data_IF_052996753932
#
_entry.id   IF_052996753932
#
_cell.length_a   1.000
_cell.length_b   1.000
_cell.length_c   1.000
_cell.angle_alpha   90.00
_cell.angle_beta   90.00
_cell.angle_gamma   90.00
#
_symmetry.space_group_name_H-M   'P 1'
#
loop_
_entity.id
_entity.type
_entity.pdbx_description
1 polymer ?
#
# COMPACT_ATOMS: atom_id res chain seq x y z
N UNK A 1 -13.09 -3.46 -9.67
CA UNK A 1 -12.99 -2.36 -9.57
C UNK A 1 -13.01 -2.16 -7.79
N UNK A 2 -11.62 -1.56 -7.22
CA UNK A 2 -11.59 -1.35 -5.71
C UNK A 2 -12.61 -0.51 -5.28
N UNK A 3 -13.28 -0.39 -4.18
CA UNK A 3 -14.08 0.33 -3.70
C UNK A 3 -13.32 1.97 -3.04
N UNK A 4 -13.77 2.65 -3.52
CA UNK A 4 -12.99 4.23 -3.19
C UNK A 4 -13.08 4.24 -1.98
N UNK A 5 -14.58 3.84 -1.09
CA UNK A 5 -14.39 3.58 0.31
C UNK A 5 -13.21 3.14 1.07
N UNK A 6 -12.50 1.59 0.53
CA UNK A 6 -11.49 0.77 1.13
C UNK A 6 -9.99 1.37 1.05
N UNK A 7 -10.12 1.97 -0.03
CA UNK A 7 -8.68 3.04 -0.15
C UNK A 7 -8.72 4.22 0.74
N UNK A 8 -10.12 5.13 0.65
CA UNK A 8 -9.78 6.06 1.53
C UNK A 8 -9.74 5.70 3.56
N UNK A 9 -10.65 4.89 3.50
CA UNK A 9 -10.37 4.03 5.05
C UNK A 9 -8.94 3.94 5.26
N UNK A 10 -8.02 2.61 4.17
CA UNK A 10 -6.80 2.81 4.44
C UNK A 10 -5.74 3.75 4.03
N UNK A 11 -6.14 5.30 3.43
CA UNK A 11 -5.69 6.23 3.59
C UNK A 11 -5.93 7.06 4.98
N UNK A 12 -7.05 6.79 5.62
CA UNK A 12 -6.97 7.15 6.70
C UNK A 12 -6.08 6.47 8.27
N UNK A 13 -6.84 5.50 7.92
CA UNK A 13 -5.70 4.40 8.58
C UNK A 13 -4.55 4.57 9.02
N UNK A 14 -3.54 4.31 7.63
CA UNK A 14 -2.36 4.08 7.50
C UNK A 14 -1.49 6.16 7.43
N UNK A 15 -2.47 6.98 7.31
CA UNK A 15 -2.24 8.39 7.59
C UNK A 15 -1.34 8.61 6.19
N UNK A 16 -1.72 8.26 4.94
CA UNK A 16 -1.51 8.00 3.30
C UNK A 16 -1.45 9.16 2.93
N UNK A 17 -0.52 8.95 1.78
CA UNK A 17 -0.75 10.71 0.99
C UNK A 17 -1.80 10.13 0.10
N UNK A 18 -2.97 10.83 -0.02
CA UNK A 18 -4.27 10.43 -1.14
C UNK A 18 -3.97 10.49 -2.28
N UNK A 19 -3.06 11.17 -2.77
CA UNK A 19 -3.31 11.86 -4.37
C UNK A 19 -2.33 10.52 -4.55
N UNK A 20 -0.88 10.39 -4.21
CA UNK A 20 0.00 9.19 -4.53
C UNK A 20 -0.76 7.62 -4.43
N UNK A 21 -1.37 7.42 -3.03
CA UNK A 21 -1.94 6.14 -3.05
C UNK A 21 -3.22 6.06 -3.98
N UNK A 22 -3.95 6.80 -4.75
CA UNK A 22 -5.05 6.94 -6.00
C UNK A 22 -4.14 6.93 -7.51
N UNK A 23 -2.79 7.32 -7.53
CA UNK A 23 -1.92 7.32 -8.60
C UNK A 23 -1.14 5.69 -8.48
N UNK A 24 -1.43 5.36 -7.40
CA UNK A 24 -0.82 4.09 -6.74
C UNK A 24 -1.62 2.90 -7.43
N UNK A 25 -2.65 2.98 -6.73
CA UNK A 25 -4.04 1.66 -7.22
C UNK A 25 -4.05 2.00 -8.28
N UNK A 26 -4.14 3.13 -9.24
CA UNK A 26 -4.51 3.25 -10.89
C UNK A 26 -3.20 2.73 -11.57
N UNK A 27 -1.98 2.66 -10.82
CA UNK A 27 -1.06 1.66 -11.39
C UNK A 27 -0.70 0.75 -11.51
N UNK A 28 -1.22 -0.26 -9.93
CA UNK A 28 -1.28 -1.34 -10.13
C UNK A 28 -2.16 -2.31 -10.99
N UNK A 29 -3.70 -1.49 -10.87
CA UNK A 29 -4.49 -2.25 -11.80
C UNK A 29 -4.39 -2.09 -13.06
N UNK A 30 -3.45 -1.24 -13.48
CA UNK A 30 -2.97 -0.93 -14.87
C UNK A 30 -1.93 -2.51 -15.34
N UNK A 31 -1.02 -2.63 -14.19
CA UNK A 31 -0.19 -3.25 -14.66
C UNK A 31 -0.73 -4.93 -13.87
N UNK A 32 -1.86 -5.32 -13.85
CA UNK A 32 -2.36 -6.21 -13.01
C UNK A 32 -1.20 -6.61 -11.79
N UNK A 33 -0.46 -5.82 -10.74
CA UNK A 33 0.42 -6.03 -10.02
C UNK A 33 1.06 -5.16 -9.11
N UNK A 34 0.75 -5.42 -7.83
CA UNK A 34 0.98 -4.60 -6.97
C UNK A 34 2.47 -4.50 -6.61
N UNK A 35 2.49 -3.49 -7.10
CA UNK A 35 4.33 -3.10 -7.26
C UNK A 35 5.03 -2.33 -5.72
N UNK A 36 5.22 -3.59 -5.07
CA UNK A 36 5.60 -3.79 -3.69
C UNK A 36 7.23 -3.47 -3.14
N UNK A 37 8.21 -3.56 -4.50
CA UNK A 37 9.12 -3.62 -4.65
C UNK A 37 9.63 -2.16 -5.30
N UNK A 38 10.34 -1.44 -5.35
CA UNK A 38 10.72 0.11 -5.11
C UNK A 38 10.38 1.27 -4.31
N UNK A 39 10.91 2.36 -5.34
CA UNK A 39 10.34 3.95 -4.53
C UNK A 39 8.80 4.06 -4.68
N UNK A 40 8.21 2.97 -5.38
CA UNK A 40 6.44 3.50 -5.51
C UNK A 40 5.82 3.41 -4.43
N UNK A 41 5.91 2.61 -3.29
CA UNK A 41 5.00 2.72 -2.52
C UNK A 41 6.03 3.58 -1.60
N UNK A 42 7.05 4.20 -1.12
CA UNK A 42 7.44 4.42 -0.93
C UNK A 42 6.87 6.37 -0.80
N UNK A 43 6.48 6.63 -2.08
CA UNK A 43 6.05 7.98 -2.56
C UNK A 43 4.48 7.99 -1.91
N UNK A 44 3.51 6.90 -1.59
CA UNK A 44 2.43 6.80 -1.23
C UNK A 44 2.42 7.04 0.32
N UNK A 45 3.80 6.59 1.14
CA UNK A 45 3.59 6.88 2.51
C UNK A 45 3.95 8.42 3.13
N UNK A 46 3.63 8.55 4.17
CA UNK A 46 3.54 9.76 4.44
C UNK A 46 4.82 9.90 4.75
N UNK A 47 6.07 11.63 5.28
CA UNK A 47 7.33 11.69 5.39
C UNK A 47 7.10 11.19 6.67
N UNK A 48 7.29 9.98 7.32
CA UNK A 48 7.54 9.47 9.08
C UNK A 48 8.82 9.67 9.16
N UNK A 49 9.14 10.43 10.42
CA UNK A 49 10.77 10.52 10.88
C UNK A 49 11.24 9.53 10.78
N UNK A 50 12.45 9.32 10.30
CA UNK A 50 13.28 8.55 10.55
C UNK A 50 14.72 8.20 11.69
N UNK A 51 13.91 8.94 12.84
CA UNK A 51 14.40 8.68 14.17
C UNK A 51 13.10 8.02 15.15
N UNK A 52 11.85 7.50 14.56
CA UNK A 52 11.19 7.02 15.39
C UNK A 52 11.61 5.46 15.97
N UNK A 53 11.68 5.70 16.79
CA UNK A 53 12.21 4.42 17.89
C UNK A 53 11.33 3.09 17.88
N UNK A 54 10.20 3.09 16.85
CA UNK A 54 9.04 2.15 16.87
C UNK A 54 7.79 2.80 15.76
N UNK A 55 8.01 2.05 14.72
CA UNK A 55 6.90 2.67 13.88
C UNK A 55 7.41 2.92 12.74
N UNK A 56 8.92 2.95 12.46
CA UNK A 56 9.57 3.47 11.38
C UNK A 56 8.93 3.22 9.99
N UNK A 57 9.93 3.54 8.94
CA UNK A 57 9.72 3.48 7.74
C UNK A 57 9.46 2.27 6.74
N UNK A 58 9.96 1.29 6.91
CA UNK A 58 10.22 0.01 7.17
C UNK A 58 8.56 -0.67 7.55
N UNK A 59 8.65 -1.03 8.90
CA UNK A 59 7.43 -0.87 9.92
C UNK A 59 5.89 -0.82 9.14
N UNK A 60 6.21 0.72 8.75
CA UNK A 60 4.60 0.93 8.59
C UNK A 60 4.62 0.82 6.66
N UNK A 61 5.91 0.66 5.99
CA UNK A 61 5.80 0.10 4.89
C UNK A 61 5.27 -1.27 4.69
N UNK A 62 5.07 -1.97 5.54
CA UNK A 62 5.56 -3.57 5.37
C UNK A 62 3.44 -3.56 6.22
N UNK A 63 3.26 -2.91 6.87
CA UNK A 63 1.52 -2.84 7.23
C UNK A 63 0.57 -2.35 5.87
N UNK A 64 1.48 -1.45 5.41
CA UNK A 64 0.53 -0.47 4.06
C UNK A 64 0.55 -1.36 3.02
N UNK A 65 2.05 -2.48 2.75
CA UNK A 65 1.41 -3.68 1.98
C UNK A 65 0.50 -4.52 1.84
N UNK A 66 0.41 -4.75 3.52
CA UNK A 66 -0.16 -6.04 3.98
C UNK A 66 -1.51 -5.61 3.79
N UNK A 67 -2.07 -4.40 3.79
CA UNK A 67 -3.59 -4.19 4.01
C UNK A 67 -3.58 -3.79 2.68
N UNK A 68 -3.22 -3.09 2.00
CA UNK A 68 -3.52 -3.07 0.43
C UNK A 68 -3.18 -4.67 -0.71
N UNK A 69 -2.47 -5.07 -0.01
CA UNK A 69 -2.68 -6.22 -0.66
C UNK A 69 -3.47 -7.11 -0.40
N UNK A 70 -4.28 -7.29 0.84
CA UNK A 70 -5.64 -8.02 1.25
C UNK A 70 -6.83 -6.94 1.07
N UNK A 71 -7.01 -5.95 0.35
CA UNK A 71 -7.76 -4.98 -0.22
C UNK A 71 -7.68 -5.74 -1.53
N UNK A 72 -6.39 -6.14 -2.35
CA UNK A 72 -6.24 -6.22 -3.63
C UNK A 72 -6.54 -8.04 -3.94
N UNK A 73 -6.42 -8.73 -3.10
CA UNK A 73 -6.76 -10.11 -3.41
C UNK A 73 -7.93 -10.45 -3.81
N UNK A 74 -8.90 -9.73 -3.33
CA UNK A 74 -10.41 -10.57 -4.31
C UNK A 74 -10.07 -10.05 -5.76
N UNK A 75 -9.41 -9.29 -6.23
CA UNK A 75 -9.79 -8.08 -7.00
C UNK A 75 -8.51 -8.97 -8.42
N UNK A 76 -6.98 -9.40 -7.36
CA UNK A 76 -6.35 -10.17 -8.82
C UNK A 76 -6.26 -11.79 -8.54
N UNK A 77 -6.73 -12.17 -8.01
CA UNK A 77 -6.35 -13.60 -7.10
C UNK A 77 -4.97 -13.65 -6.96
N UNK A 78 -4.17 -12.76 -6.58
CA UNK A 78 -2.82 -13.00 -6.46
C UNK A 78 -2.87 -13.93 -4.99
N UNK A 79 -2.43 -14.80 -4.89
CA UNK A 79 -1.76 -16.23 -4.08
C UNK A 79 -0.75 -14.99 -3.55
N UNK A 80 -0.36 -14.46 -2.57
CA UNK A 80 0.39 -13.66 -1.88
C UNK A 80 1.22 -15.14 -1.49
N UNK A 81 2.30 -15.11 -2.47
CA UNK A 81 3.42 -15.95 -2.24
C UNK A 81 4.16 -15.85 -1.26
N UNK A 82 3.78 -16.24 0.22
CA UNK A 82 4.26 -16.12 1.49
C UNK A 82 5.70 -17.27 1.23
N UNK A 83 6.72 -17.23 0.90
CA UNK A 83 7.90 -17.76 0.69
C UNK A 83 8.06 -18.18 1.99
N UNK A 84 7.81 -19.66 2.06
CA UNK A 84 7.73 -20.52 3.33
C UNK A 84 9.57 -20.61 3.56
#
# INVERSE_FOLDING_TARGET
>A
MVREAELAKTIEDENLRTDNAHTFVATAFRDNALRIAGTAITKVLSPVSRFASRGGHDEKKLRVIETLGASFEPIFGLSVGRND
#
